data_IF_998126799256
#
_entry.id   IF_998126799256
#
_cell.length_a   1.000
_cell.length_b   1.000
_cell.length_c   1.000
_cell.angle_alpha   90.00
_cell.angle_beta   90.00
_cell.angle_gamma   90.00
#
_symmetry.space_group_name_H-M   'P 1'
#
loop_
_entity.id
_entity.type
_entity.pdbx_description
1 polymer ?
#
# COMPACT_ATOMS: atom_id res chain seq x y z
N UNK A 1 21.68 -9.30 20.82
CA UNK A 1 23.16 -9.76 21.40
C UNK A 1 23.71 -9.88 20.19
N UNK A 2 25.00 -10.42 20.51
CA UNK A 2 25.75 -10.43 19.07
C UNK A 2 25.24 -11.42 17.35
N UNK A 3 24.69 -12.09 17.69
CA UNK A 3 23.42 -12.97 16.61
C UNK A 3 22.54 -12.12 16.11
N UNK A 4 21.99 -10.52 16.38
CA UNK A 4 21.06 -9.36 16.21
C UNK A 4 19.53 -10.04 16.87
N UNK A 5 19.74 -11.15 17.45
CA UNK A 5 18.67 -11.76 17.86
C UNK A 5 18.00 -10.81 19.66
N UNK A 6 16.84 -11.21 20.00
CA UNK A 6 15.98 -10.61 21.46
C UNK A 6 16.71 -10.95 22.01
N UNK A 7 17.26 -10.63 23.39
CA UNK A 7 17.77 -11.33 24.31
C UNK A 7 16.83 -11.47 25.29
N UNK A 8 15.48 -11.13 25.35
CA UNK A 8 14.59 -11.14 26.13
C UNK A 8 13.64 -12.22 25.53
N UNK A 9 13.69 -12.40 24.73
CA UNK A 9 12.60 -13.17 23.61
C UNK A 9 13.30 -14.86 24.06
N UNK A 10 15.24 -14.78 23.84
CA UNK A 10 15.72 -15.52 23.87
C UNK A 10 15.89 -16.61 24.86
N UNK A 11 15.86 -15.36 26.24
CA UNK A 11 16.20 -16.01 27.52
C UNK A 11 15.07 -16.45 28.12
N UNK A 12 13.87 -15.60 28.51
CA UNK A 12 13.10 -15.26 29.09
C UNK A 12 11.59 -15.23 28.51
N UNK A 13 11.25 -15.75 27.43
CA UNK A 13 9.72 -16.15 26.69
C UNK A 13 9.50 -14.96 25.92
N UNK A 14 8.45 -15.68 25.03
CA UNK A 14 7.59 -14.39 24.44
C UNK A 14 7.05 -13.57 25.28
N UNK A 15 6.65 -14.09 25.97
CA UNK A 15 5.57 -13.45 27.68
C UNK A 15 6.01 -12.20 28.15
N UNK A 16 6.99 -11.93 27.95
CA UNK A 16 8.19 -11.21 28.53
C UNK A 16 8.12 -9.88 27.42
N UNK A 17 7.86 -9.88 26.83
CA UNK A 17 8.05 -9.08 25.60
C UNK A 17 7.06 -7.74 25.98
N UNK A 18 7.28 -6.92 25.32
CA UNK A 18 6.30 -5.30 25.54
C UNK A 18 5.33 -5.52 24.36
N UNK A 19 4.40 -5.39 24.71
CA UNK A 19 2.82 -5.81 23.07
C UNK A 19 3.46 -5.02 21.77
N UNK A 20 4.25 -4.39 22.00
CA UNK A 20 4.97 -3.61 20.53
C UNK A 20 5.63 -4.97 19.75
N UNK A 21 6.93 -5.48 20.89
CA UNK A 21 7.42 -6.66 20.12
C UNK A 21 7.07 -8.15 20.08
N UNK A 22 5.45 -8.22 20.37
CA UNK A 22 4.37 -9.18 20.58
C UNK A 22 4.23 -9.13 19.27
N UNK A 23 3.51 -8.31 18.43
CA UNK A 23 2.67 -7.87 17.50
C UNK A 23 3.42 -7.28 16.11
N UNK A 24 4.34 -6.78 16.47
CA UNK A 24 5.39 -6.84 15.03
C UNK A 24 5.99 -8.21 14.89
N UNK A 25 5.75 -8.52 13.09
CA UNK A 25 5.64 -7.44 12.60
C UNK A 25 3.76 -7.23 11.63
N UNK A 26 2.84 -7.61 13.00
CA UNK A 26 1.77 -8.33 12.40
C UNK A 26 0.63 -6.67 12.81
N UNK A 27 -0.05 -6.23 12.05
CA UNK A 27 -0.62 -4.97 12.15
C UNK A 27 -2.36 -5.46 12.26
N UNK A 28 -2.91 -4.95 13.12
CA UNK A 28 -4.14 -5.72 13.13
C UNK A 28 -5.26 -4.18 13.14
N UNK A 29 -6.05 -4.57 12.14
CA UNK A 29 -7.22 -3.70 12.09
C UNK A 29 -8.80 -4.16 12.56
N UNK A 30 -9.77 -3.40 12.50
CA UNK A 30 -11.32 -4.02 12.65
C UNK A 30 -11.73 -2.96 11.61
N UNK A 31 -12.65 -3.84 10.97
CA UNK A 31 -13.76 -3.09 10.02
C UNK A 31 -14.91 -3.66 10.03
N UNK A 32 -15.87 -2.80 10.70
CA UNK A 32 -17.50 -3.52 10.75
C UNK A 32 -17.20 -4.87 11.64
N UNK A 33 -16.66 -4.83 12.82
CA UNK A 33 -16.39 -5.78 13.80
C UNK A 33 -15.50 -7.06 13.09
N UNK A 34 -15.12 -7.48 11.87
CA UNK A 34 -14.32 -8.19 11.46
C UNK A 34 -12.43 -7.70 11.79
N UNK A 35 -11.65 -8.72 12.19
CA UNK A 35 -10.28 -8.62 12.44
C UNK A 35 -9.49 -8.72 11.71
N UNK A 36 -8.72 -7.80 10.86
CA UNK A 36 -8.12 -8.11 9.88
C UNK A 36 -6.69 -8.05 10.44
N UNK A 37 -5.91 -9.00 9.71
CA UNK A 37 -3.79 -9.02 10.05
C UNK A 37 -3.31 -9.17 8.95
N UNK A 38 -2.57 -8.25 9.13
CA UNK A 38 -1.09 -8.03 7.45
C UNK A 38 0.00 -7.85 8.21
N UNK A 39 0.69 -7.70 7.55
CA UNK A 39 2.33 -7.98 7.84
C UNK A 39 2.63 -6.19 7.19
N UNK A 40 4.01 -5.94 7.99
CA UNK A 40 4.83 -5.17 8.28
C UNK A 40 5.79 -5.27 7.05
N UNK A 41 5.77 -4.87 5.91
CA UNK A 41 7.46 -4.92 4.85
C UNK A 41 8.40 -4.41 5.61
N UNK A 42 8.50 -3.56 6.83
CA UNK A 42 9.81 -3.55 7.07
C UNK A 42 10.30 -4.90 7.85
N UNK A 43 9.51 -5.81 7.65
CA UNK A 43 9.77 -7.40 8.81
C UNK A 43 10.71 -7.79 6.90
N UNK A 44 11.68 -8.85 7.08
CA UNK A 44 12.43 -8.86 6.66
C UNK A 44 11.46 -10.60 5.73
N UNK A 45 10.78 -11.62 6.32
CA UNK A 45 10.44 -12.44 6.12
C UNK A 45 9.08 -12.19 5.73
N UNK A 46 8.09 -11.15 5.97
CA UNK A 46 6.93 -10.85 5.15
C UNK A 46 7.13 -9.85 3.75
N UNK A 47 8.70 -9.06 3.58
CA UNK A 47 9.02 -8.70 2.37
C UNK A 47 9.05 -10.19 1.59
N UNK A 48 9.81 -11.58 2.09
CA UNK A 48 10.39 -12.14 1.36
C UNK A 48 9.08 -13.06 0.84
N UNK A 49 7.58 -13.07 2.06
CA UNK A 49 6.94 -14.02 1.21
C UNK A 49 6.03 -13.33 0.64
N UNK A 50 5.55 -12.08 1.13
CA UNK A 50 4.50 -11.31 0.69
C UNK A 50 5.01 -10.86 -0.93
N UNK A 51 6.21 -9.73 -1.07
CA UNK A 51 6.36 -8.83 -2.37
C UNK A 51 7.19 -9.35 -3.36
N UNK A 52 7.94 -10.16 -2.96
CA UNK A 52 8.73 -11.60 -3.42
C UNK A 52 7.31 -12.85 -4.47
N UNK A 53 6.77 -12.84 -3.48
CA UNK A 53 5.70 -13.98 -4.41
C UNK A 53 5.33 -13.18 -5.52
N UNK A 54 5.54 -14.00 -6.89
CA UNK A 54 4.57 -13.62 -8.03
C UNK A 54 3.83 -13.98 -8.30
N UNK A 55 2.84 -14.90 -7.69
CA UNK A 55 0.98 -15.16 -7.86
C UNK A 55 0.79 -13.56 -6.64
N UNK A 56 -0.51 -13.37 -7.62
CA UNK A 56 -1.22 -12.28 -6.96
C UNK A 56 -1.75 -12.51 -5.15
N UNK A 57 -1.69 -11.70 -4.37
CA UNK A 57 -1.60 -11.57 -3.34
C UNK A 57 -3.28 -11.78 -2.99
N UNK A 58 -3.94 -12.71 -2.34
CA UNK A 58 -4.85 -13.46 -1.71
C UNK A 58 -5.06 -13.12 -0.24
N UNK A 59 -6.68 -12.86 -0.19
CA UNK A 59 -6.88 -12.70 1.35
C UNK A 59 -8.16 -13.84 1.59
N UNK A 60 -7.35 -14.41 2.66
CA UNK A 60 -8.48 -15.19 3.19
C UNK A 60 -9.17 -15.43 4.60
N UNK A 61 -10.58 -15.87 4.69
CA UNK A 61 -10.96 -15.81 5.59
C UNK A 61 -10.74 -17.19 6.87
N UNK A 62 -10.18 -16.80 8.39
CA UNK A 62 -10.26 -17.81 9.42
C UNK A 62 -10.45 -17.16 9.95
N UNK A 63 -11.19 -18.44 11.19
CA UNK A 63 -11.93 -18.74 11.99
C UNK A 63 -10.87 -19.11 13.22
N UNK A 64 -10.56 -17.93 13.74
CA UNK A 64 -9.38 -18.49 14.92
C UNK A 64 -9.45 -17.85 16.31
N UNK A 65 -9.27 -18.46 17.58
CA UNK A 65 -9.26 -17.57 18.43
C UNK A 65 -7.73 -16.92 18.81
N UNK A 66 -7.85 -15.24 18.62
CA UNK A 66 -7.87 -14.42 18.86
C UNK A 66 -7.25 -13.99 20.12
N UNK A 67 -6.19 -13.63 20.76
CA UNK A 67 -6.04 -13.26 22.10
C UNK A 67 -5.59 -11.78 22.17
N UNK A 68 -6.96 -11.25 22.58
CA UNK A 68 -7.53 -9.65 22.19
C UNK A 68 -6.90 -8.78 23.42
N UNK A 69 -6.43 -9.24 24.32
CA UNK A 69 -5.94 -8.74 25.69
C UNK A 69 -4.22 -8.73 25.23
N UNK A 70 -3.83 -9.14 24.17
CA UNK A 70 -1.95 -9.29 23.63
C UNK A 70 -2.20 -8.39 22.18
N UNK A 71 -3.07 -7.95 21.54
CA UNK A 71 -3.54 -7.25 20.60
C UNK A 71 -3.60 -5.74 20.58
N UNK A 72 -2.87 -5.06 19.45
CA UNK A 72 -2.58 -3.53 19.76
C UNK A 72 -3.36 -3.40 18.07
N UNK A 73 -4.68 -2.91 18.10
CA UNK A 73 -5.69 -2.46 17.32
C UNK A 73 -5.41 -1.32 16.52
N UNK A 74 -4.61 -1.16 15.68
CA UNK A 74 -4.19 -0.26 14.57
C UNK A 74 -5.33 1.12 14.50
N UNK A 75 -6.32 0.51 13.73
CA UNK A 75 -7.48 1.31 13.06
C UNK A 75 -8.63 0.39 13.68
N UNK A 76 -9.81 1.59 13.57
CA UNK A 76 -11.49 0.48 14.02
C UNK A 76 -11.89 1.61 12.56
N UNK A 77 -12.56 0.87 11.67
CA UNK A 77 -13.51 1.31 10.73
C UNK A 77 -15.11 0.94 11.31
N UNK A 78 -15.95 1.35 11.12
CA UNK A 78 -17.13 1.32 11.51
C UNK A 78 -17.78 1.56 10.18
N UNK A 79 -18.16 0.63 8.97
CA UNK A 79 -18.68 1.69 7.48
C UNK A 79 -20.01 1.24 7.99
N UNK A 80 -20.49 0.62 8.56
CA UNK A 80 -22.04 0.61 8.67
C UNK A 80 -22.62 1.30 9.63
N UNK A 81 -21.83 2.19 10.54
CA UNK A 81 -22.23 3.36 11.40
C UNK A 81 -22.84 4.48 9.99
N UNK A 82 -22.19 4.38 9.22
CA UNK A 82 -22.03 5.36 8.28
C UNK A 82 -23.67 4.91 6.61
N UNK A 83 -24.21 4.05 6.86
CA UNK A 83 -25.17 3.58 5.89
C UNK A 83 -26.43 4.99 6.34
N UNK A 84 -26.56 4.80 4.70
CA UNK A 84 -27.66 5.93 4.06
C UNK A 84 -27.17 7.41 5.02
N UNK A 85 -25.56 7.93 5.21
CA UNK A 85 -25.09 9.07 5.56
C UNK A 85 -24.39 9.49 4.50
N UNK A 86 -24.00 10.92 4.23
CA UNK A 86 -23.69 11.46 3.19
C UNK A 86 -22.57 11.47 3.45
N UNK A 87 -21.23 10.08 3.68
CA UNK A 87 -20.41 10.06 4.28
C UNK A 87 -19.70 8.69 2.89
N UNK A 88 -18.32 8.75 2.15
CA UNK A 88 -17.93 7.90 1.75
C UNK A 88 -17.58 6.57 2.61
N UNK A 89 -17.54 6.84 3.73
CA UNK A 89 -17.07 5.49 4.28
C UNK A 89 -18.48 4.77 4.44
N UNK A 90 -19.68 4.84 4.12
CA UNK A 90 -20.41 3.80 3.28
C UNK A 90 -20.08 2.64 2.50
N UNK A 91 -19.46 3.48 1.17
CA UNK A 91 -18.68 2.25 0.54
C UNK A 91 -17.31 2.00 0.60
N UNK A 92 -16.86 2.03 1.67
CA UNK A 92 -15.46 1.55 2.18
C UNK A 92 -15.45 0.34 1.59
N UNK A 93 -16.14 -1.08 1.86
CA UNK A 93 -15.87 -2.14 1.19
C UNK A 93 -15.85 -2.22 -0.67
N UNK A 94 -16.59 -1.35 -1.18
CA UNK A 94 -17.08 -1.46 -2.57
C UNK A 94 -15.47 -0.88 -3.10
N UNK A 95 -14.96 0.44 -2.30
CA UNK A 95 -14.27 1.73 -2.93
C UNK A 95 -12.72 0.59 -2.48
N UNK A 96 -12.12 -0.38 -1.24
CA UNK A 96 -11.17 -0.84 -1.36
C UNK A 96 -11.03 -1.86 -1.73
N UNK A 97 -12.10 -2.68 -2.97
CA UNK A 97 -12.27 -3.71 -3.16
C UNK A 97 -11.76 -3.95 -4.87
N UNK A 98 -12.52 -2.13 -5.13
CA UNK A 98 -11.99 -1.92 -6.54
C UNK A 98 -10.88 -1.44 -6.63
N UNK A 99 -10.27 -0.91 -5.68
CA UNK A 99 -8.58 -0.18 -5.53
C UNK A 99 -7.66 -1.31 -5.80
N UNK A 100 -8.07 -2.84 -5.17
CA UNK A 100 -7.64 -3.73 -4.86
C UNK A 100 -7.64 -4.50 -6.55
N UNK A 101 -8.70 -5.28 -7.37
CA UNK A 101 -8.92 -5.17 -8.43
C UNK A 101 -8.40 -4.86 -9.35
N UNK A 102 -8.07 -3.09 -9.41
CA UNK A 102 -7.52 -2.41 -10.42
C UNK A 102 -5.98 -2.66 -10.13
N UNK A 103 -5.50 -2.62 -8.95
CA UNK A 103 -3.84 -2.82 -8.64
C UNK A 103 -3.71 -4.38 -9.22
N UNK A 104 -4.08 -5.32 -9.00
CA UNK A 104 -3.95 -6.32 -9.63
C UNK A 104 -4.30 -6.71 -11.07
N UNK A 105 -4.58 -5.83 -11.76
CA UNK A 105 -5.03 -6.31 -12.98
C UNK A 105 -3.96 -6.48 -13.97
N UNK A 106 -3.15 -7.40 -14.23
CA UNK A 106 -2.46 -7.52 -15.20
C UNK A 106 -2.38 -7.43 -16.26
N UNK A 107 -3.39 -7.04 -16.94
CA UNK A 107 -3.81 -6.56 -18.42
C UNK A 107 -2.95 -5.75 -18.72
N UNK A 108 -2.41 -4.98 -17.52
CA UNK A 108 -2.27 -3.45 -17.51
C UNK A 108 -0.76 -2.87 -17.27
N UNK A 109 0.15 -2.16 -17.58
CA UNK A 109 1.39 -1.90 -16.59
C UNK A 109 0.62 -1.19 -15.53
N UNK A 110 1.33 -1.49 -14.40
CA UNK A 110 1.39 -0.85 -13.06
C UNK A 110 1.19 1.23 -12.96
N UNK A 111 1.66 1.62 -14.01
CA UNK A 111 1.53 3.20 -14.31
C UNK A 111 0.28 3.10 -14.93
N UNK A 112 -0.22 2.47 -15.75
CA UNK A 112 -1.35 2.67 -15.91
C UNK A 112 -2.82 2.16 -15.18
N UNK A 113 -2.21 0.90 -14.29
CA UNK A 113 -3.16 0.93 -13.28
C UNK A 113 -3.34 2.39 -12.14
N UNK A 114 -1.99 2.64 -11.75
CA UNK A 114 -2.25 3.82 -10.77
C UNK A 114 -3.08 5.15 -11.63
N UNK A 115 -3.04 5.33 -12.91
CA UNK A 115 -3.70 6.13 -13.26
C UNK A 115 -5.32 5.93 -13.74
N UNK A 116 -5.25 4.60 -13.95
CA UNK A 116 -6.86 4.34 -13.50
C UNK A 116 -7.69 4.98 -11.93
N UNK A 117 -6.61 4.70 -11.08
CA UNK A 117 -6.94 4.49 -9.22
C UNK A 117 -7.42 6.00 -9.32
N UNK A 118 -6.43 6.96 -10.17
CA UNK A 118 -6.24 8.47 -10.17
C UNK A 118 -7.33 8.96 -10.29
N UNK A 119 -8.11 8.60 -11.54
CA UNK A 119 -9.18 9.21 -12.40
C UNK A 119 -10.42 8.15 -11.33
N UNK A 120 -10.52 7.37 -10.95
CA UNK A 120 -11.84 6.62 -10.08
C UNK A 120 -11.88 7.54 -8.73
N UNK A 121 -10.58 7.57 -7.90
CA UNK A 121 -10.88 8.92 -7.30
C UNK A 121 -10.96 10.06 -7.17
N UNK A 122 -11.01 10.51 -8.00
CA UNK A 122 -11.35 12.08 -8.83
C UNK A 122 -12.68 12.41 -8.89
N UNK A 123 -13.23 11.33 -9.86
CA UNK A 123 -14.19 11.24 -10.28
C UNK A 123 -15.38 10.84 -8.91
N UNK A 124 -14.88 10.15 -8.10
CA UNK A 124 -15.68 9.53 -6.67
C UNK A 124 -15.80 11.32 -5.86
N UNK A 125 -14.58 11.47 -5.42
CA UNK A 125 -14.29 12.88 -4.87
C UNK A 125 -14.91 14.01 -5.54
N UNK A 126 -15.30 14.32 -6.74
CA UNK A 126 -15.73 15.31 -7.28
C UNK A 126 -17.55 14.96 -7.33
N UNK A 127 -17.65 13.62 -7.34
CA UNK A 127 -19.30 13.24 -6.82
C UNK A 127 -19.74 13.65 -5.75
N UNK A 128 -18.63 13.37 -4.85
CA UNK A 128 -18.75 13.59 -3.37
C UNK A 128 -19.04 15.34 -2.99
N UNK A 129 -18.68 15.91 -3.31
CA UNK A 129 -18.10 17.87 -3.06
C UNK A 129 -19.83 18.08 -3.79
N UNK A 130 -20.47 17.51 -4.88
CA UNK A 130 -21.45 18.17 -5.06
C UNK A 130 -22.97 17.00 -4.68
N UNK A 131 -22.06 16.72 -3.84
CA UNK A 131 -23.21 15.63 -2.92
C UNK A 131 -24.17 14.75 -3.93
N UNK A 132 -23.63 14.42 -5.18
CA UNK A 132 -24.76 13.58 -5.83
C UNK A 132 -24.42 12.16 -5.47
N UNK A 133 -25.17 11.41 -4.55
CA UNK A 133 -24.86 10.40 -4.61
C UNK A 133 -25.07 8.98 -5.33
N UNK A 134 -26.26 9.54 -6.16
CA UNK A 134 -26.67 8.39 -7.13
C UNK A 134 -25.50 8.59 -7.89
N UNK A 135 -24.44 9.24 -8.66
CA UNK A 135 -23.80 9.10 -9.34
C UNK A 135 -22.18 8.45 -9.07
N UNK A 136 -22.08 8.49 -7.44
CA UNK A 136 -21.34 7.74 -6.46
C UNK A 136 -21.57 6.14 -6.65
N UNK A 137 -22.74 6.05 -6.87
CA UNK A 137 -23.54 4.39 -6.54
C UNK A 137 -23.03 4.03 -8.51
N UNK A 138 -23.50 4.90 -9.00
CA UNK A 138 -22.91 4.19 -10.44
C UNK A 138 -21.86 4.51 -11.24
N UNK A 139 -20.77 5.01 -10.32
CA UNK A 139 -19.22 5.17 -10.38
C UNK A 139 -18.74 3.91 -9.94
N UNK A 140 -19.37 2.90 -9.02
CA UNK A 140 -19.07 1.91 -8.09
C UNK A 140 -19.84 0.82 -8.83
N UNK A 141 -20.36 0.90 -9.23
CA UNK A 141 -21.04 -0.19 -10.48
C UNK A 141 -20.40 -0.31 -11.83
N UNK A 142 -20.21 0.47 -11.97
CA UNK A 142 -19.72 1.22 -13.39
C UNK A 142 -17.76 0.49 -13.39
N UNK A 143 -17.06 0.76 -12.63
CA UNK A 143 -15.56 0.19 -11.85
C UNK A 143 -15.87 -1.07 -10.99
N UNK A 144 -17.03 -1.91 -10.82
CA UNK A 144 -16.85 -3.17 -10.35
C UNK A 144 -17.75 -4.10 -11.50
N UNK A 145 -17.16 -3.58 -12.47
CA UNK A 145 -18.07 -4.32 -14.09
C UNK A 145 -16.53 -4.85 -14.19
N UNK A 146 -16.81 -6.24 -14.55
CA UNK A 146 -15.77 -6.89 -15.32
C UNK A 146 -15.41 -6.29 -16.68
N UNK A 147 -16.70 -5.76 -17.57
CA UNK A 147 -16.63 -5.53 -18.64
C UNK A 147 -16.23 -3.62 -18.73
N UNK A 148 -15.78 -2.88 -17.81
CA UNK A 148 -15.49 -2.04 -17.72
C UNK A 148 -14.49 -1.77 -19.08
N UNK A 149 -14.58 -0.70 -19.86
CA UNK A 149 -13.62 -0.30 -20.32
C UNK A 149 -12.69 0.82 -20.53
N UNK A 150 -10.89 0.14 -19.35
CA UNK A 150 -10.29 1.42 -19.06
C UNK A 150 -9.72 2.08 -20.40
N UNK A 151 -9.57 1.64 -21.75
CA UNK A 151 -8.42 2.09 -22.21
C UNK A 151 -8.71 3.64 -23.09
N UNK A 152 -10.35 4.65 -22.73
CA UNK A 152 -10.53 5.56 -22.79
C UNK A 152 -9.90 6.34 -21.42
N UNK A 153 -9.27 6.04 -20.37
CA UNK A 153 -8.58 6.78 -19.60
C UNK A 153 -7.41 7.38 -19.84
N UNK A 154 -6.80 8.58 -19.90
CA UNK A 154 -5.55 8.63 -20.17
C UNK A 154 -4.34 8.41 -18.87
N UNK A 155 -3.13 7.27 -19.70
CA UNK A 155 -1.99 7.13 -19.31
C UNK A 155 -1.60 8.34 -18.86
N UNK A 156 -1.09 8.12 -17.28
CA UNK A 156 -0.48 9.54 -16.88
C UNK A 156 0.77 9.01 -16.82
N UNK A 157 1.63 9.81 -17.01
CA UNK A 157 3.38 9.70 -16.45
C UNK A 157 3.58 10.17 -14.94
N UNK A 158 4.13 9.21 -14.13
CA UNK A 158 4.04 9.05 -13.12
C UNK A 158 6.10 9.63 -12.92
N UNK A 159 6.68 10.48 -13.21
CA UNK A 159 7.93 11.01 -13.06
C UNK A 159 8.02 11.71 -11.28
N UNK A 160 9.25 10.96 -11.35
CA UNK A 160 9.72 11.03 -10.18
C UNK A 160 10.24 12.11 -9.64
N UNK A 161 9.81 12.57 -9.10
CA UNK A 161 10.03 14.21 -8.26
C UNK A 161 11.63 14.22 -7.94
N UNK A 162 12.10 15.10 -9.28
CA UNK A 162 13.32 15.68 -9.19
C UNK A 162 13.86 15.97 -8.06
N UNK A 163 13.05 16.76 -7.29
CA UNK A 163 13.17 17.40 -5.58
C UNK A 163 13.86 16.04 -4.58
N UNK A 164 12.84 14.86 -4.40
CA UNK A 164 12.70 14.05 -3.82
C UNK A 164 14.59 13.75 -4.38
N UNK A 165 14.72 13.51 -5.62
CA UNK A 165 15.79 12.34 -5.61
C UNK A 165 17.36 13.39 -5.59
N UNK A 166 17.18 14.87 -5.90
CA UNK A 166 17.91 15.31 -5.54
C UNK A 166 18.28 15.37 -3.70
N UNK A 167 17.72 15.59 -2.81
CA UNK A 167 17.34 15.42 -1.58
C UNK A 167 18.05 13.89 -1.30
N UNK A 168 17.49 12.68 -1.98
CA UNK A 168 17.81 11.77 -1.54
C UNK A 168 19.13 11.25 -1.93
N UNK A 169 20.15 12.04 -3.26
CA UNK A 169 20.79 12.00 -2.94
C UNK A 169 22.28 13.28 -2.27
N UNK A 170 22.13 13.97 -1.84
CA UNK A 170 22.12 15.00 -1.12
C UNK A 170 23.14 14.18 0.00
N UNK A 171 24.30 15.19 -0.11
CA UNK A 171 25.78 14.52 1.02
C UNK A 171 24.87 15.12 2.40
N UNK A 172 23.97 16.33 2.44
CA UNK A 172 23.59 16.16 3.69
C UNK A 172 22.76 15.65 4.44
N UNK A 173 21.63 14.75 3.51
CA UNK A 173 20.88 13.40 3.80
C UNK A 173 21.87 12.36 4.32
N UNK A 174 23.24 11.73 3.28
CA UNK A 174 23.92 10.75 3.25
C UNK A 174 24.76 10.78 4.95
N UNK A 175 24.98 11.79 5.44
CA UNK A 175 25.77 12.41 6.28
C UNK A 175 25.00 11.83 7.74
N UNK A 176 23.20 12.01 7.61
CA UNK A 176 22.20 11.47 8.80
C UNK A 176 22.22 10.22 9.03
N UNK A 177 22.30 9.41 7.54
CA UNK A 177 21.65 8.44 7.26
C UNK A 177 22.76 7.00 8.38
N UNK A 178 21.94 6.29 9.35
CA UNK A 178 22.62 5.54 9.96
C UNK A 178 22.90 3.95 9.01
N UNK A 179 21.86 3.73 8.28
CA UNK A 179 21.89 2.44 7.25
C UNK A 179 23.25 2.59 6.51
N UNK A 180 24.19 1.37 6.79
CA UNK A 180 25.08 0.88 5.90
C UNK A 180 24.82 0.67 4.43
N UNK A 181 23.73 -0.29 4.45
CA UNK A 181 23.10 -0.28 3.26
C UNK A 181 22.58 0.18 2.64
N UNK A 182 21.56 1.37 3.36
CA UNK A 182 20.93 2.25 2.51
C UNK A 182 21.67 3.29 2.38
N UNK A 183 22.97 3.65 3.02
CA UNK A 183 23.86 4.41 2.28
C UNK A 183 24.63 4.13 0.77
N UNK A 184 24.34 2.62 1.03
CA UNK A 184 25.23 1.90 -0.01
C UNK A 184 24.40 1.94 -1.46
N UNK A 185 23.02 1.59 -1.26
CA UNK A 185 21.96 1.83 -2.60
C UNK A 185 22.28 3.42 -2.68
N UNK A 186 22.41 4.17 -2.08
CA UNK A 186 22.21 5.14 -2.66
C UNK A 186 23.10 5.52 -3.45
N UNK A 187 24.82 5.24 -2.96
CA UNK A 187 25.91 5.57 -3.64
C UNK A 187 25.41 4.45 -4.98
N UNK A 188 25.54 3.49 -5.31
CA UNK A 188 24.88 2.44 -6.26
C UNK A 188 23.87 3.08 -7.44
N UNK A 189 23.16 3.62 -6.45
CA UNK A 189 21.69 4.50 -7.79
C UNK A 189 22.11 5.99 -8.68
N UNK A 190 23.72 6.29 -7.68
CA UNK A 190 23.69 7.98 -8.12
C UNK A 190 24.80 7.21 -9.42
N UNK A 191 25.83 5.88 -9.03
CA UNK A 191 26.35 5.77 -10.08
C UNK A 191 25.76 5.21 -11.20
N UNK A 192 24.67 4.36 -11.13
CA UNK A 192 23.76 4.17 -12.24
C UNK A 192 23.16 5.43 -12.46
N UNK A 193 23.11 6.55 -12.37
CA UNK A 193 22.43 7.51 -12.97
C UNK A 193 23.53 8.03 -13.98
N UNK A 194 24.85 7.68 -13.95
CA UNK A 194 25.67 8.52 -14.82
C UNK A 194 25.86 7.74 -15.95
N UNK A 195 25.29 6.60 -15.96
CA UNK A 195 25.55 5.24 -16.36
C UNK A 195 24.12 4.64 -17.60
N UNK A 196 24.12 5.44 -18.72
CA UNK A 196 22.87 5.32 -19.42
C UNK A 196 22.27 3.79 -20.20
N UNK A 197 23.59 3.07 -19.89
CA UNK A 197 23.31 1.60 -20.82
C UNK A 197 22.94 0.85 -19.58
N UNK A 198 23.14 1.09 -18.00
CA UNK A 198 22.70 0.66 -17.20
C UNK A 198 21.46 0.65 -16.67
N UNK A 199 20.93 1.74 -17.06
CA UNK A 199 20.16 2.46 -16.88
C UNK A 199 18.34 1.95 -17.71
N UNK A 200 18.67 1.79 -19.08
CA UNK A 200 18.17 1.15 -20.19
C UNK A 200 18.14 -0.32 -19.84
N UNK A 201 19.35 -0.87 -19.69
CA UNK A 201 19.15 -2.29 -19.27
C UNK A 201 17.93 -2.33 -17.67
N UNK A 202 17.92 -1.68 -16.87
CA UNK A 202 17.32 -2.04 -15.65
C UNK A 202 15.66 -1.67 -15.82
N UNK A 203 15.48 -0.47 -17.33
CA UNK A 203 14.19 -0.12 -17.52
C UNK A 203 13.80 -1.63 -18.41
N UNK A 204 14.59 -2.15 -19.06
CA UNK A 204 14.05 -3.56 -20.19
C UNK A 204 13.34 -4.73 -19.00
N UNK A 205 13.96 -4.61 -18.08
CA UNK A 205 13.91 -5.36 -16.69
C UNK A 205 12.59 -5.14 -15.75
N UNK A 206 12.22 -3.72 -15.54
CA UNK A 206 11.46 -3.51 -14.94
C UNK A 206 9.95 -4.23 -14.83
N UNK A 207 9.19 -3.76 -16.20
CA UNK A 207 8.70 -5.55 -16.21
C UNK A 207 8.21 -6.82 -15.63
N UNK A 208 9.70 -7.09 -15.57
CA UNK A 208 9.38 -8.67 -15.16
C UNK A 208 9.46 -8.55 -13.60
N UNK A 209 9.15 -7.06 -12.90
CA UNK A 209 9.38 -7.14 -11.51
C UNK A 209 8.49 -6.23 -10.84
N UNK A 210 7.26 -5.74 -12.09
CA UNK A 210 5.91 -5.13 -11.74
C UNK A 210 5.01 -5.81 -10.00
N UNK A 211 5.07 -7.18 -10.17
CA UNK A 211 4.86 -8.30 -9.11
C UNK A 211 5.26 -7.74 -7.89
N UNK A 212 6.33 -6.84 -7.86
CA UNK A 212 7.12 -6.41 -6.74
C UNK A 212 6.59 -5.10 -6.01
N UNK A 213 5.69 -4.24 -7.09
CA UNK A 213 5.33 -2.85 -6.82
C UNK A 213 3.87 -3.47 -6.52
N UNK A 214 2.90 -4.17 -7.28
CA UNK A 214 1.74 -4.59 -7.08
C UNK A 214 1.40 -5.10 -5.62
N UNK A 215 2.26 -6.52 -5.09
CA UNK A 215 1.93 -7.13 -3.94
C UNK A 215 2.61 -5.72 -2.90
N UNK A 216 3.06 -4.81 -3.10
CA UNK A 216 3.51 -3.61 -2.10
C UNK A 216 2.55 -2.66 -1.81
N UNK A 217 1.48 -2.29 -3.26
CA UNK A 217 0.54 -1.35 -3.11
C UNK A 217 -0.90 -2.46 -2.22
N UNK A 218 -0.66 -3.20 -3.21
CA UNK A 218 -1.63 -3.83 -2.44
C UNK A 218 -1.96 -4.63 -1.14
N UNK A 219 -0.51 -4.45 -0.68
CA UNK A 219 -0.04 -5.11 0.81
C UNK A 219 -0.63 -3.55 1.50
N UNK A 220 -0.28 -2.22 1.14
CA UNK A 220 -0.34 -1.01 2.07
C UNK A 220 -1.98 0.00 1.64
N UNK A 221 -2.65 -1.02 0.30
CA UNK A 221 -4.01 -0.60 0.79
C UNK A 221 -4.97 -1.70 1.82
N UNK A 222 -4.56 -2.64 1.99
CA UNK A 222 -4.84 -3.77 2.86
C UNK A 222 -4.37 -3.18 4.70
N UNK A 223 -3.17 -3.08 4.92
CA UNK A 223 -3.01 -2.61 6.08
C UNK A 223 -2.96 -0.76 6.26
N UNK A 224 -2.51 -0.24 5.48
CA UNK A 224 -3.25 1.22 5.67
C UNK A 224 -4.19 1.70 5.46
N UNK A 225 -5.59 0.84 5.09
CA UNK A 225 -6.20 1.48 4.77
C UNK A 225 -6.90 2.30 3.89
N UNK A 226 -6.17 2.11 2.45
CA UNK A 226 -6.55 3.16 1.70
C UNK A 226 -7.47 2.85 0.89
N UNK A 227 -8.15 4.05 0.22
CA UNK A 227 -7.84 5.22 0.36
C UNK A 227 -7.84 6.19 1.75
N UNK A 228 -8.94 5.27 2.72
CA UNK A 228 -9.11 6.71 3.92
C UNK A 228 -8.17 6.38 5.02
N UNK A 229 -6.93 6.20 5.14
CA UNK A 229 -6.34 6.17 6.31
C UNK A 229 -5.95 7.84 6.23
N UNK A 230 -6.10 8.77 5.86
CA UNK A 230 -6.25 10.10 6.08
C UNK A 230 -7.65 10.72 5.79
N UNK A 231 -8.38 10.25 6.24
CA UNK A 231 -9.86 10.18 6.34
C UNK A 231 -10.63 10.45 5.52
N UNK A 232 -11.59 11.12 4.53
CA UNK A 232 -12.82 11.05 3.59
C UNK A 232 -11.94 11.96 2.25
N UNK A 233 -10.89 12.24 2.42
CA UNK A 233 -10.04 12.87 1.55
C UNK A 233 -9.32 11.64 0.72
N UNK A 234 -10.01 11.24 -0.27
CA UNK A 234 -9.53 10.13 -1.40
C UNK A 234 -8.39 10.55 -2.12
N UNK A 235 -8.58 11.85 -2.57
CA UNK A 235 -7.10 12.72 -3.23
C UNK A 235 -5.91 12.50 -2.55
N UNK A 236 -5.95 12.43 -0.92
CA UNK A 236 -4.28 12.34 -0.31
C UNK A 236 -4.31 10.90 -0.10
N UNK A 237 -5.42 10.11 -0.39
CA UNK A 237 -5.05 8.71 -0.48
C UNK A 237 -4.45 7.79 -1.66
N UNK A 238 -4.87 8.38 -2.65
CA UNK A 238 -4.40 8.26 -3.74
C UNK A 238 -2.85 8.81 -4.10
N UNK A 239 -3.09 9.96 -3.53
CA UNK A 239 -1.19 10.51 -4.01
C UNK A 239 -0.03 9.98 -2.95
N UNK A 240 -0.75 9.14 -2.14
CA UNK A 240 -0.24 8.22 -0.89
C UNK A 240 0.35 7.23 -1.90
N UNK A 241 -0.30 6.63 -2.56
CA UNK A 241 -0.23 5.36 -3.30
C UNK A 241 0.77 5.49 -4.33
N UNK A 242 0.78 6.56 -5.09
CA UNK A 242 1.32 7.16 -6.25
C UNK A 242 3.16 7.67 -5.79
N UNK A 243 3.03 8.59 -4.46
CA UNK A 243 4.36 8.65 -3.92
C UNK A 243 5.15 7.76 -3.33
N UNK A 244 4.58 6.58 -2.91
CA UNK A 244 5.00 4.95 -2.48
C UNK A 244 5.54 4.30 -3.40
N UNK A 245 4.65 4.56 -5.19
CA UNK A 245 5.34 3.63 -6.30
C UNK A 245 6.95 4.41 -7.03
#
# INVERSE_FOLDING_TARGET
NSNMLCDIHGNIGEEHLCITCKNYPRVYNIIDDVYEMSGLTSCYEICLNSLLNKEKMEFIEIEDELDIDNIEIRRIIDSEAFEYSDNLLQYFWDIRLITINIIQNRSYSIEFRLSILKHFFNILEDAFKEEDFDVIEDIIEDFSSEDYDFTSIRKEAFDGDEKFYSILCSDELSKNIKSVRLKQCIKEYKAGLDNLDVFNELNSQLDSFEYIFENYLVNKVFTDLIPFNKGEDLYLGINYLINIY
#
